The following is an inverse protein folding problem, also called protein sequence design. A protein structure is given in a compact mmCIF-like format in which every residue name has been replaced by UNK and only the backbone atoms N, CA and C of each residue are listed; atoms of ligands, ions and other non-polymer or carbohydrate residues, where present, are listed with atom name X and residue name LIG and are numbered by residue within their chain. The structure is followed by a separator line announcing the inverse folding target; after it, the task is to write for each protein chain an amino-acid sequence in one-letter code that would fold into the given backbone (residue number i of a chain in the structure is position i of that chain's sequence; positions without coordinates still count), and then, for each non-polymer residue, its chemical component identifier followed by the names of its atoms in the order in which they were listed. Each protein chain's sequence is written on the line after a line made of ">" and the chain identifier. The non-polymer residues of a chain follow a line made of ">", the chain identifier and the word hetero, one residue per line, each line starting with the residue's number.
data_IF_810583632577
#
_entry.id   IF_810583632577
#
_cell.length_a   1.000
_cell.length_b   1.000
_cell.length_c   1.000
_cell.angle_alpha   90.00
_cell.angle_beta   90.00
_cell.angle_gamma   90.00
#
_symmetry.space_group_name_H-M   'P 1'
#
loop_
_entity.id
_entity.type
_entity.pdbx_description
1 polymer ?
#
# COMPACT_ATOMS: atom_id res chain seq x y z
N UNK A 1 -6.87 -7.72 -16.88
CA UNK A 1 -6.99 -6.57 -15.83
C UNK A 1 -6.58 -6.96 -14.26
N UNK A 2 -5.79 -5.97 -14.52
CA UNK A 2 -4.33 -6.69 -13.12
C UNK A 2 -5.53 -5.49 -11.79
N UNK A 3 -5.94 -6.51 -10.93
CA UNK A 3 -6.05 -6.00 -9.48
C UNK A 3 -5.37 -5.78 -8.63
N UNK A 4 -5.32 -4.62 -7.58
CA UNK A 4 -4.48 -4.68 -6.50
C UNK A 4 -5.15 -5.07 -5.33
N UNK A 5 -4.11 -5.64 -4.75
CA UNK A 5 -4.95 -5.91 -3.22
C UNK A 5 -5.86 -4.81 -2.40
N UNK A 6 -6.27 -5.29 -1.20
CA UNK A 6 -6.78 -4.53 -0.18
C UNK A 6 -5.72 -3.97 0.28
N UNK A 7 -5.33 -2.96 0.39
CA UNK A 7 -4.23 -2.17 1.53
C UNK A 7 -3.28 -2.86 1.44
N UNK A 8 -2.12 -3.36 0.38
CA UNK A 8 -1.35 -3.97 0.70
C UNK A 8 -0.21 -3.79 1.23
N UNK A 9 0.53 -4.80 1.74
CA UNK A 9 2.06 -4.81 2.30
C UNK A 9 3.06 -3.61 2.12
N UNK A 10 3.67 -3.08 3.18
CA UNK A 10 4.90 -2.70 2.64
C UNK A 10 5.48 -3.47 1.41
N UNK A 11 5.72 -4.49 1.78
CA UNK A 11 6.89 -5.56 0.68
C UNK A 11 5.99 -5.58 -0.69
N UNK A 12 4.72 -5.07 -1.00
CA UNK A 12 4.07 -5.35 -1.86
C UNK A 12 4.27 -3.77 -2.44
N UNK A 13 4.84 -2.30 -1.92
CA UNK A 13 4.63 -1.59 -2.08
C UNK A 13 6.18 -1.01 -2.66
N UNK A 14 7.07 -1.93 -2.04
CA UNK A 14 8.21 -1.76 -2.41
C UNK A 14 8.89 -2.95 -3.91
N UNK A 15 7.82 -4.03 -3.99
CA UNK A 15 7.96 -4.54 -5.09
C UNK A 15 7.37 -3.84 -6.59
N UNK A 16 6.12 -3.02 -6.09
CA UNK A 16 5.75 -2.23 -7.21
C UNK A 16 6.43 -1.05 -7.68
N UNK A 17 7.06 -0.47 -6.55
CA UNK A 17 8.01 1.18 -7.00
C UNK A 17 8.81 0.56 -7.35
N UNK A 18 9.67 -0.72 -7.30
CA UNK A 18 10.85 -0.95 -8.51
C UNK A 18 10.45 -1.53 -9.72
N UNK A 19 9.60 -2.10 -10.12
CA UNK A 19 8.93 -1.87 -11.15
C UNK A 19 8.50 -0.80 -11.66
N UNK A 20 8.28 0.04 -11.31
CA UNK A 20 7.92 1.60 -11.44
C UNK A 20 9.03 2.55 -11.84
N UNK A 21 10.32 2.23 -10.97
CA UNK A 21 11.66 2.48 -11.58
C UNK A 21 11.87 2.04 -12.82
N UNK A 22 11.92 0.66 -13.31
CA UNK A 22 12.09 0.08 -14.49
C UNK A 22 11.66 0.77 -15.22
N UNK A 23 10.39 1.30 -15.29
CA UNK A 23 10.11 1.49 -16.75
C UNK A 23 8.43 1.40 -16.64
N UNK A 24 8.41 -0.04 -15.48
CA UNK A 24 6.88 -1.35 -16.05
C UNK A 24 5.67 0.19 -16.16
N UNK A 25 4.75 0.08 -17.23
CA UNK A 25 3.46 0.76 -17.01
C UNK A 25 2.57 0.41 -15.90
N UNK A 26 1.93 1.30 -15.39
CA UNK A 26 0.70 0.45 -13.82
C UNK A 26 0.58 -0.55 -13.64
N UNK A 27 -0.16 -1.62 -14.78
CA UNK A 27 -0.62 -2.91 -15.02
C UNK A 27 0.21 -3.71 -14.77
N UNK A 28 1.28 -3.52 -15.39
CA UNK A 28 2.76 -4.54 -15.17
C UNK A 28 3.44 -4.52 -14.31
N UNK A 29 3.28 -3.25 -13.78
CA UNK A 29 3.62 -2.79 -11.75
C UNK A 29 3.32 -3.96 -11.07
N UNK A 30 1.50 -3.78 -11.16
CA UNK A 30 0.70 -4.38 -10.23
C UNK A 30 1.14 -5.92 -10.42
N UNK A 31 1.57 -6.13 -11.72
CA UNK A 31 1.26 -7.50 -12.16
C UNK A 31 2.86 -8.30 -11.27
N UNK A 32 3.51 -7.78 -11.20
CA UNK A 32 5.06 -7.97 -10.86
C UNK A 32 4.90 -7.82 -9.06
N UNK A 33 4.28 -7.01 -8.85
CA UNK A 33 4.30 -6.49 -7.54
C UNK A 33 3.45 -8.14 -6.32
N UNK A 34 2.35 -8.08 -7.31
CA UNK A 34 1.37 -9.64 -6.93
C UNK A 34 2.02 -10.94 -7.40
N UNK A 35 3.01 -11.05 -7.62
CA UNK A 35 3.61 -12.00 -8.29
C UNK A 35 5.07 -12.46 -7.26
N UNK A 36 5.70 -11.28 -7.31
CA UNK A 36 6.56 -11.32 -6.32
C UNK A 36 6.19 -11.61 -4.48
N UNK A 37 4.84 -10.68 -3.87
CA UNK A 37 4.90 -10.81 -2.86
C UNK A 37 3.69 -11.86 -2.66
N UNK A 38 3.93 -13.09 -3.89
CA UNK A 38 2.61 -14.01 -3.85
C UNK A 38 0.67 -13.53 -3.16
N UNK A 39 0.86 -12.77 -3.85
CA UNK A 39 -0.96 -12.55 -3.67
C UNK A 39 -1.79 -13.35 -4.10
N UNK A 40 -2.90 -13.94 -3.16
CA UNK A 40 -3.73 -15.07 -3.08
C UNK A 40 -4.89 -14.07 -3.13
N UNK A 41 -6.04 -15.02 -3.51
CA UNK A 41 -7.43 -15.12 -3.73
C UNK A 41 -8.15 -13.50 -2.39
N UNK A 42 -7.66 -14.09 -1.36
CA UNK A 42 -8.46 -13.52 0.20
C UNK A 42 -7.07 -12.09 -0.31
N UNK A 43 -6.19 -11.93 -0.30
CA UNK A 43 -5.30 -10.79 -0.13
C UNK A 43 -6.57 -9.19 -0.41
N UNK A 44 -7.16 -9.83 -2.12
CA UNK A 44 -7.71 -8.72 -2.17
C UNK A 44 -9.43 -8.29 -1.45
N UNK A 45 -9.33 -9.13 -0.72
CA UNK A 45 -10.57 -8.27 0.32
C UNK A 45 -9.88 -8.30 1.47
N UNK A 46 -8.79 -9.02 2.42
CA UNK A 46 -8.28 -8.31 3.62
C UNK A 46 -6.89 -7.73 4.09
N UNK A 47 -6.66 -7.08 5.03
CA UNK A 47 -5.62 -6.78 5.29
C UNK A 47 -5.34 -6.48 6.52
N UNK A 48 -3.89 -6.54 7.23
CA UNK A 48 -3.05 -6.94 8.36
C UNK A 48 -2.88 -5.42 8.98
N UNK A 49 -3.17 -4.88 10.44
CA UNK A 49 -2.75 -4.27 10.84
C UNK A 49 -2.44 -4.37 12.63
N UNK A 50 -1.54 -3.35 12.94
CA UNK A 50 -1.31 -3.50 14.22
C UNK A 50 -2.16 -2.88 15.47
N UNK A 51 -2.85 -2.93 15.90
CA UNK A 51 -3.66 -2.67 17.51
C UNK A 51 -3.31 -3.17 19.04
N UNK A 52 -3.19 -2.56 19.49
CA UNK A 52 -2.74 -3.03 21.26
C UNK A 52 -1.30 -4.06 21.03
N UNK A 53 -0.39 -4.14 20.33
CA UNK A 53 0.37 -4.73 20.02
C UNK A 53 0.12 -6.39 19.24
N UNK A 54 -1.13 -6.46 18.92
CA UNK A 54 -1.67 -7.45 18.14
C UNK A 54 -2.10 -7.44 16.64
N UNK A 55 -2.07 -8.34 16.27
CA UNK A 55 -2.55 -8.08 14.19
C UNK A 55 -4.01 -8.76 14.61
N UNK A 56 -4.47 -7.11 13.84
CA UNK A 56 -6.36 -7.26 13.79
C UNK A 56 -5.91 -7.50 11.60
N UNK A 57 -6.97 -8.39 11.61
CA UNK A 57 -7.49 -8.60 10.32
C UNK A 57 -8.38 -7.77 9.76
N UNK A 58 -8.78 -6.62 8.93
CA UNK A 58 -9.67 -5.56 8.29
C UNK A 58 -10.31 -6.80 6.95
N UNK A 59 -11.42 -7.39 7.17
CA UNK A 59 -11.62 -8.20 5.96
C UNK A 59 -13.21 -7.39 5.91
N UNK A 60 -13.05 -7.31 4.09
CA UNK A 60 -14.41 -7.10 3.48
C UNK A 60 -15.43 -7.62 3.09
N UNK A 61 -16.43 -7.53 3.07
CA UNK A 61 -18.03 -8.32 2.84
C UNK A 61 -17.65 -8.61 1.83
N UNK A 62 -17.79 -9.48 1.10
CA UNK A 62 -17.76 -9.77 -0.42
C UNK A 62 -19.51 -10.75 -0.91
N UNK A 63 -20.03 -10.29 -1.49
CA UNK A 63 -21.82 -10.53 -2.37
C UNK A 63 -20.84 -12.15 -2.43
N UNK A 64 -21.82 -13.02 -1.70
CA UNK A 64 -22.20 -14.24 -2.03
C UNK A 64 -20.91 -15.09 -1.14
N UNK A 65 -20.17 -13.71 -0.44
CA UNK A 65 -18.63 -14.74 0.15
C UNK A 65 -17.90 -14.67 -0.20
N UNK A 66 -16.57 -14.16 1.00
CA UNK A 66 -15.44 -14.57 0.84
C UNK A 66 -14.59 -15.83 0.09
N UNK A 67 -15.13 -16.82 0.40
CA UNK A 67 -14.66 -18.37 -0.63
C UNK A 67 -14.18 -17.99 -1.80
N UNK A 68 -15.38 -17.46 -2.67
CA UNK A 68 -15.66 -16.79 -4.34
C UNK A 68 -13.95 -16.31 -4.70
N UNK A 69 -13.75 -15.83 -3.91
CA UNK A 69 -12.19 -15.27 -4.14
C UNK A 69 -10.99 -16.05 -4.08
N UNK A 70 -11.17 -17.77 -3.56
CA UNK A 70 -10.07 -18.44 -4.15
C UNK A 70 -10.68 -18.96 -5.58
N UNK A 71 -11.36 -18.29 -6.61
CA UNK A 71 -11.31 -18.66 -7.93
C UNK A 71 -10.75 -17.02 -8.50
N UNK A 72 -9.71 -16.96 -8.73
CA UNK A 72 -9.01 -15.61 -9.62
C UNK A 72 -9.87 -15.41 -10.86
N UNK A 73 -10.32 -16.12 -11.48
CA UNK A 73 -11.19 -15.21 -12.48
C UNK A 73 -12.50 -14.95 -11.98
N UNK A 74 -12.95 -14.80 -10.91
CA UNK A 74 -14.46 -13.95 -10.32
C UNK A 74 -13.89 -12.55 -9.57
N UNK A 75 -12.15 -12.50 -9.02
CA UNK A 75 -12.03 -11.26 -8.32
C UNK A 75 -12.20 -9.79 -8.97
N UNK A 76 -11.95 -9.74 -10.67
CA UNK A 76 -12.34 -8.85 -11.24
C UNK A 76 -13.89 -8.45 -11.27
N UNK A 77 -14.91 -9.24 -10.88
CA UNK A 77 -16.31 -9.10 -11.39
C UNK A 77 -16.79 -9.16 -9.66
N UNK A 78 -15.72 -9.52 -8.70
CA UNK A 78 -16.14 -9.52 -6.87
C UNK A 78 -17.20 -8.06 -6.53
N UNK A 79 -17.89 -7.98 -5.70
CA UNK A 79 -18.75 -6.92 -5.71
C UNK A 79 -18.60 -7.17 -3.86
N UNK A 80 -18.66 -5.63 -3.75
CA UNK A 80 -18.76 -5.64 -1.87
C UNK A 80 -19.95 -6.07 -1.64
N UNK A 81 -20.37 -6.16 -0.60
CA UNK A 81 -21.84 -6.41 0.22
C UNK A 81 -21.88 -5.04 1.39
N UNK A 82 -22.66 -4.52 2.00
CA UNK A 82 -22.71 -3.56 3.16
C UNK A 82 -23.03 -4.58 4.07
N UNK A 83 -22.83 -5.88 4.47
CA UNK A 83 -23.04 -6.51 5.69
C UNK A 83 -22.42 -6.30 6.54
N UNK A 84 -22.77 -6.80 7.66
CA UNK A 84 -21.61 -6.14 8.85
C UNK A 84 -21.19 -5.03 9.36
N UNK A 85 -21.57 -3.86 8.27
CA UNK A 85 -21.12 -2.13 7.79
C UNK A 85 -19.62 -1.78 8.15
N UNK A 86 -18.73 -3.38 7.41
CA UNK A 86 -17.50 -3.36 7.70
C UNK A 86 -16.44 -2.08 7.83
N UNK A 87 -17.21 -1.13 7.04
CA UNK A 87 -16.64 0.07 6.68
C UNK A 87 -16.43 1.03 8.04
N UNK A 88 -17.24 1.20 8.46
CA UNK A 88 -17.34 1.85 10.01
C UNK A 88 -16.39 0.92 10.90
N UNK A 89 -16.41 -0.71 10.84
CA UNK A 89 -15.94 -1.03 11.67
C UNK A 89 -13.92 -1.07 11.19
N UNK A 90 -13.86 -1.09 10.25
CA UNK A 90 -12.33 -0.68 9.69
C UNK A 90 -11.90 0.54 10.14
N UNK A 91 -12.81 2.16 9.94
CA UNK A 91 -12.41 2.68 10.10
C UNK A 91 -12.30 2.92 11.89
N UNK A 92 -12.93 2.50 12.78
CA UNK A 92 -12.80 2.55 14.45
C UNK A 92 -11.30 2.09 14.65
N UNK A 93 -11.69 0.44 13.74
CA UNK A 93 -10.56 -0.23 14.33
C UNK A 93 -8.66 0.80 13.42
N UNK A 94 -8.82 1.51 12.64
CA UNK A 94 -7.60 2.14 12.03
C UNK A 94 -7.37 3.09 13.40
N UNK A 95 -8.73 3.78 13.28
CA UNK A 95 -8.81 5.24 14.73
C UNK A 95 -7.98 4.65 15.84
N UNK A 96 -8.86 3.60 16.32
CA UNK A 96 -8.16 2.53 17.92
C UNK A 96 -6.59 2.54 17.61
N UNK A 97 -6.32 1.95 16.77
CA UNK A 97 -4.80 1.51 16.18
C UNK A 97 -4.01 2.61 16.36
N UNK A 98 -4.23 3.84 15.40
CA UNK A 98 -3.46 4.41 15.20
C UNK A 98 -3.68 6.38 15.31
N UNK A 99 -4.36 6.66 16.65
CA UNK A 99 -5.36 7.71 16.39
C UNK A 99 -3.95 8.99 17.29
N UNK A 100 -3.22 8.22 17.39
CA UNK A 100 -2.26 8.89 18.52
C UNK A 100 -0.75 9.01 17.55
N UNK A 101 -0.66 8.56 16.53
CA UNK A 101 0.38 8.60 15.54
C UNK A 101 0.83 9.59 15.15
N UNK A 102 2.18 10.32 14.70
CA UNK A 102 2.46 10.99 13.80
C UNK A 102 1.46 11.64 12.84
N UNK A 103 1.13 10.90 12.02
CA UNK A 103 0.45 11.35 10.56
C UNK A 103 -0.81 10.76 10.75
N UNK A 104 -1.42 10.40 11.61
CA UNK A 104 -2.94 9.83 11.84
C UNK A 104 -3.09 10.99 10.70
N UNK A 105 -3.60 12.46 11.32
CA UNK A 105 -4.37 13.62 11.55
C UNK A 105 -4.07 14.05 9.53
N UNK A 106 -3.44 13.43 8.65
CA UNK A 106 -3.08 13.75 7.25
C UNK A 106 -3.73 12.82 6.83
N UNK A 107 -3.42 11.27 7.26
CA UNK A 107 -3.84 9.89 6.53
C UNK A 107 -5.17 9.37 6.58
N UNK A 108 -5.41 9.23 7.56
CA UNK A 108 -6.80 9.25 8.53
C UNK A 108 -8.41 9.87 7.30
N UNK A 109 -7.88 10.85 7.43
CA UNK A 109 -9.16 11.90 6.47
C UNK A 109 -9.35 10.95 5.02
N UNK A 110 -7.78 11.03 3.93
CA UNK A 110 -7.74 10.71 3.15
C UNK A 110 -8.56 9.13 3.03
N UNK A 111 -8.04 8.40 3.91
CA UNK A 111 -8.89 6.76 3.87
C UNK A 111 -10.05 6.85 3.94
N UNK A 112 -10.45 8.00 4.65
CA UNK A 112 -11.76 8.13 5.10
C UNK A 112 -13.05 8.43 3.95
N UNK A 113 -12.29 9.08 3.15
CA UNK A 113 -13.01 9.96 1.63
C UNK A 113 -13.44 8.48 1.14
N UNK A 114 -12.36 7.42 0.71
CA UNK A 114 -12.35 6.66 0.37
C UNK A 114 -13.20 5.84 0.72
N UNK A 115 -13.11 5.06 2.25
CA UNK A 115 -14.39 4.40 2.78
C UNK A 115 -15.99 4.95 2.23
N UNK A 116 -15.94 6.28 2.12
CA UNK A 116 -17.39 6.86 2.43
C UNK A 116 -17.87 6.73 0.94
N UNK A 117 -17.13 6.01 -0.13
CA UNK A 117 -17.08 5.76 -1.44
C UNK A 117 -18.24 4.56 -1.70
N UNK A 118 -19.57 4.76 -2.30
CA UNK A 118 -20.30 3.45 -1.86
C UNK A 118 -20.48 2.88 -3.49
N UNK A 119 -18.90 2.68 -4.24
CA UNK A 119 -19.15 1.65 -5.05
C UNK A 119 -18.32 0.39 -4.33
N UNK A 120 -19.70 -0.78 -5.18
CA UNK A 120 -19.28 -2.08 -4.51
C UNK A 120 -18.83 -2.72 -5.59
N UNK A 121 -17.66 -2.04 -6.52
CA UNK A 121 -17.09 -3.11 -7.25
C UNK A 121 -15.43 -2.93 -5.71
N UNK A 122 -15.40 -4.42 -5.76
CA UNK A 122 -14.16 -4.41 -5.06
C UNK A 122 -12.83 -4.02 -5.67
N UNK A 123 -12.66 -4.24 -7.14
CA UNK A 123 -11.45 -4.01 -7.61
C UNK A 123 -11.29 -1.92 -7.54
N UNK A 124 -12.69 -1.95 -7.86
CA UNK A 124 -12.63 -0.13 -7.70
C UNK A 124 -12.44 -0.04 -6.58
N UNK A 125 -12.75 -0.38 -5.11
CA UNK A 125 -12.51 0.37 -3.80
C UNK A 125 -11.18 0.00 -4.08
N UNK A 126 -10.24 -0.71 -4.39
CA UNK A 126 -8.88 -1.03 -4.19
C UNK A 126 -7.92 -0.05 -5.20
N UNK A 127 -8.63 0.07 -5.83
CA UNK A 127 -7.70 0.99 -6.98
C UNK A 127 -7.72 2.38 -6.46
N UNK A 128 -9.10 2.96 -5.83
CA UNK A 128 -9.26 3.94 -5.01
C UNK A 128 -8.50 4.37 -3.63
N UNK A 129 -8.14 3.40 -3.50
CA UNK A 129 -7.32 3.35 -1.86
C UNK A 129 -5.69 3.36 -2.12
N UNK A 130 -5.95 2.65 -3.18
CA UNK A 130 -3.91 2.26 -3.84
C UNK A 130 -4.11 4.10 -4.20
N UNK A 131 -4.59 4.47 -5.24
CA UNK A 131 -4.33 6.17 -5.45
C UNK A 131 -4.14 7.17 -4.60
N UNK A 132 -5.23 6.69 -3.32
CA UNK A 132 -5.09 7.90 -2.32
C UNK A 132 -3.99 7.13 -1.48
N UNK A 133 -3.56 6.60 -1.80
CA UNK A 133 -1.92 6.18 -0.74
C UNK A 133 -0.87 6.81 -1.68
N UNK A 134 -1.05 6.55 -2.95
CA UNK A 134 0.19 6.65 -3.92
C UNK A 134 0.19 8.45 -3.70
N UNK A 135 -1.26 9.42 -3.90
CA UNK A 135 -1.34 10.89 -3.90
C UNK A 135 -0.45 10.65 -2.21
N UNK A 136 -1.03 10.47 -1.65
CA UNK A 136 -0.48 11.24 -0.34
C UNK A 136 1.03 10.95 -0.52
N UNK A 137 1.79 9.87 -0.89
CA UNK A 137 3.24 9.36 -1.05
C UNK A 137 3.79 10.11 -2.62
N UNK A 138 3.12 10.92 -2.89
CA UNK A 138 3.36 11.99 -4.01
C UNK A 138 4.51 11.12 -5.40
N UNK A 139 3.71 10.09 -5.21
CA UNK A 139 4.31 9.42 -6.44
C UNK A 139 3.35 9.65 -7.49
N UNK A 140 3.79 9.84 -8.40
CA UNK A 140 3.20 10.45 -10.00
C UNK A 140 2.84 8.66 -10.47
N UNK A 141 1.50 8.85 -11.15
CA UNK A 141 0.46 8.29 -11.69
C UNK A 141 1.45 7.77 -13.49
N UNK A 142 2.09 8.54 -13.88
CA UNK A 142 3.14 8.53 -15.24
C UNK A 142 4.38 8.22 -14.84
N UNK A 143 5.33 7.77 -15.43
CA UNK A 143 6.57 7.31 -15.93
C UNK A 143 7.87 8.02 -14.74
N UNK A 144 8.27 7.25 -13.41
CA UNK A 144 9.15 7.76 -12.72
C UNK A 144 10.24 8.40 -13.19
N UNK A 145 10.76 7.94 -14.08
CA UNK A 145 11.68 8.37 -14.98
C UNK A 145 11.48 10.11 -15.47
N UNK A 146 10.52 10.43 -15.63
CA UNK A 146 10.39 11.65 -16.18
C UNK A 146 10.04 12.76 -15.31
N UNK A 147 9.52 12.86 -14.26
CA UNK A 147 8.27 13.77 -13.48
C UNK A 147 9.17 13.92 -12.19
N UNK A 148 10.59 14.58 -12.04
CA UNK A 148 11.15 14.79 -10.32
C UNK A 148 10.90 16.06 -10.23
N UNK A 149 9.27 16.77 -10.53
CA UNK A 149 8.78 17.89 -10.19
C UNK A 149 8.17 17.98 -8.55
N UNK A 150 7.42 16.47 -7.83
CA UNK A 150 6.54 16.56 -7.34
C UNK A 150 7.27 15.70 -5.87
N UNK A 151 8.14 14.61 -6.02
CA UNK A 151 8.57 14.06 -5.11
C UNK A 151 10.23 14.59 -4.67
N UNK A 152 11.10 14.27 -3.49
CA UNK A 152 12.16 15.17 -3.64
C UNK A 152 12.92 14.22 -4.85
N UNK A 153 13.86 14.76 -5.67
CA UNK A 153 14.56 14.52 -6.68
C UNK A 153 15.80 13.17 -6.16
N UNK A 154 16.06 13.56 -5.11
CA UNK A 154 17.45 12.15 -4.17
C UNK A 154 16.45 11.21 -3.83
N UNK A 155 15.42 10.97 -3.07
CA UNK A 155 14.61 10.06 -2.73
C UNK A 155 14.45 9.05 -3.99
N UNK A 156 13.95 9.94 -5.45
CA UNK A 156 13.32 9.34 -5.87
C UNK A 156 14.45 8.62 -6.63
N UNK A 157 15.83 9.53 -6.72
CA UNK A 157 16.82 9.22 -7.33
C UNK A 157 17.52 7.63 -6.58
N UNK A 158 17.52 7.64 -5.36
CA UNK A 158 17.35 6.92 -4.26
C UNK A 158 16.77 5.27 -4.43
N UNK A 159 15.55 5.59 -5.10
CA UNK A 159 13.97 4.89 -5.07
C UNK A 159 14.46 3.75 -6.42
N UNK A 160 14.84 4.68 -7.35
CA UNK A 160 15.39 4.23 -8.45
C UNK A 160 16.85 3.59 -9.08
N UNK A 161 17.72 3.85 -7.83
CA UNK A 161 19.06 3.46 -8.03
C UNK A 161 19.06 1.37 -7.85
N UNK A 162 19.62 1.18 -8.83
CA UNK A 162 19.97 -0.27 -8.42
C UNK A 162 21.64 0.23 -7.71
N UNK A 163 21.20 -0.57 -6.54
CA UNK A 163 22.36 -0.29 -5.13
C UNK A 163 23.70 0.33 -5.75
N UNK A 164 24.30 0.57 -6.85
CA UNK A 164 25.53 0.80 -6.78
C UNK A 164 25.95 2.16 -7.45
N UNK A 165 25.01 3.49 -7.52
CA UNK A 165 25.04 4.96 -7.74
C UNK A 165 25.04 5.29 -5.73
N UNK A 166 26.97 6.34 -5.90
CA UNK A 166 27.20 6.80 -5.25
C UNK A 166 26.63 8.30 -5.27
N UNK A 167 25.23 8.32 -4.74
CA UNK A 167 24.60 9.58 -3.76
C UNK A 167 24.81 9.50 -2.69
N UNK A 168 25.92 10.21 -2.20
CA UNK A 168 26.07 10.74 -0.70
C UNK A 168 25.48 9.58 0.18
N UNK A 169 26.13 8.48 0.21
CA UNK A 169 25.47 6.97 0.46
C UNK A 169 25.73 6.90 2.02
N UNK A 170 26.23 7.38 2.95
CA UNK A 170 25.93 7.02 4.09
C UNK A 170 25.06 7.53 4.98
N UNK A 171 24.41 8.85 4.88
CA UNK A 171 23.23 9.21 5.27
C UNK A 171 22.03 9.14 4.83
N UNK A 172 21.53 8.79 3.78
CA UNK A 172 20.35 8.26 3.25
C UNK A 172 20.02 6.59 3.89
N UNK A 173 21.30 5.85 3.41
CA UNK A 173 21.41 4.19 3.38
C UNK A 173 21.37 4.12 4.78
N UNK A 174 21.84 5.05 5.76
CA UNK A 174 22.06 4.64 7.46
C UNK A 174 20.32 5.49 7.79
N UNK A 175 19.99 6.24 7.44
CA UNK A 175 18.31 6.26 7.85
C UNK A 175 17.70 5.81 7.28
N UNK A 176 17.30 5.17 6.22
CA UNK A 176 16.56 3.98 5.86
C UNK A 176 16.81 2.68 6.07
N UNK A 177 17.97 2.13 6.74
CA UNK A 177 18.46 1.11 7.64
C UNK A 177 17.61 1.33 8.77
N UNK A 178 17.59 2.51 9.32
CA UNK A 178 17.15 2.44 10.75
C UNK A 178 15.31 2.37 10.67
N UNK A 179 14.90 3.44 9.50
CA UNK A 179 13.72 3.12 9.67
C UNK A 179 12.62 2.06 9.41
N UNK A 180 14.13 0.78 8.54
CA UNK A 180 13.30 -0.49 8.11
C UNK A 180 13.14 -1.24 8.94
N UNK A 181 13.81 -1.10 10.56
CA UNK A 181 13.75 -1.90 11.51
C UNK A 181 12.52 -1.71 12.40
N UNK A 182 11.43 -0.32 11.87
CA UNK A 182 10.46 -0.42 12.25
C UNK A 182 9.50 -0.50 11.59
N UNK A 183 9.96 -1.18 10.35
CA UNK A 183 8.52 -1.96 9.78
C UNK A 183 8.34 -3.52 9.48
N UNK A 184 6.96 -3.60 9.56
CA UNK A 184 6.63 -5.17 9.03
C UNK A 184 6.67 -5.39 7.80
N UNK A 185 7.31 -5.80 7.56
CA UNK A 185 6.81 -5.95 5.56
C UNK A 185 5.39 -6.61 5.26
N UNK A 186 4.75 -7.10 6.04
CA UNK A 186 3.51 -8.05 5.80
C UNK A 186 2.45 -7.32 5.98
N UNK A 187 2.67 -6.48 7.13
CA UNK A 187 1.18 -5.88 7.39
C UNK A 187 1.18 -4.71 6.68
N UNK A 188 -0.06 -4.03 6.35
CA UNK A 188 -0.35 -3.33 5.51
C UNK A 188 0.14 -2.38 5.60
N UNK A 189 0.29 -1.35 4.32
CA UNK A 189 1.38 -0.09 4.37
C UNK A 189 0.84 0.67 5.13
N UNK A 190 -0.55 0.90 5.51
CA UNK A 190 -1.08 1.88 6.66
C UNK A 190 -0.59 1.90 7.77
N UNK A 191 0.39 0.85 8.63
CA UNK A 191 0.65 0.87 9.76
C UNK A 191 2.20 1.75 9.39
N UNK A 192 2.92 1.23 8.62
CA UNK A 192 3.94 2.24 8.92
C UNK A 192 3.63 3.36 7.71
N UNK A 193 2.64 3.88 7.11
CA UNK A 193 2.61 5.38 6.79
C UNK A 193 1.73 6.02 8.47
N UNK A 194 1.72 5.40 8.70
CA UNK A 194 1.22 6.20 10.22
C UNK A 194 2.27 6.51 10.90
N UNK A 195 2.87 5.95 11.15
CA UNK A 195 4.00 6.42 11.94
C UNK A 195 5.16 7.36 10.97
N UNK A 196 5.59 6.66 9.80
CA UNK A 196 6.90 7.28 9.12
C UNK A 196 5.88 8.39 8.21
N UNK A 197 5.07 8.38 7.69
CA UNK A 197 4.37 9.42 6.45
C UNK A 197 4.82 8.64 5.48
N UNK A 198 5.62 10.17 4.62
CA UNK A 198 6.18 9.94 3.50
C UNK A 198 7.73 9.33 3.83
N UNK A 199 8.43 9.46 4.88
CA UNK A 199 9.65 8.56 5.11
C UNK A 199 9.89 7.35 4.73
N UNK A 200 8.37 6.51 4.59
CA UNK A 200 8.18 5.38 4.13
C UNK A 200 8.81 4.75 3.24
N UNK A 201 9.35 6.00 2.12
CA UNK A 201 9.87 5.86 0.73
C UNK A 201 10.96 4.90 0.67
N UNK A 202 11.97 5.50 1.74
CA UNK A 202 13.37 5.29 2.10
C UNK A 202 13.28 3.74 2.22
N UNK A 203 12.86 3.22 3.44
CA UNK A 203 12.93 1.95 3.41
C UNK A 203 12.23 0.78 2.88
N UNK A 204 11.30 1.02 2.14
CA UNK A 204 11.05 0.54 1.16
C UNK A 204 11.66 -0.07 0.05
N UNK A 205 13.13 1.03 0.12
CA UNK A 205 13.77 0.17 -0.80
C UNK A 205 14.82 -0.89 -0.46
N UNK A 206 14.80 -1.22 0.91
CA UNK A 206 15.63 -1.83 1.23
C UNK A 206 14.49 -3.43 1.85
N UNK A 207 13.69 -3.37 1.75
CA UNK A 207 12.77 -4.39 1.90
C UNK A 207 12.52 -5.37 0.79
N UNK A 208 13.57 -5.16 -0.44
CA UNK A 208 13.83 -5.95 -1.13
C UNK A 208 14.94 -7.39 -1.43
N UNK A 209 15.89 -7.48 -0.58
CA UNK A 209 16.51 -8.65 -0.43
C UNK A 209 16.21 -9.87 0.60
#
# INVERSE_FOLDING_TARGET
>A
MTIIPFAPSAEWYAAWLRARCKGLPEAESIAAANIATGITGKDYARCRIIGNGNEIILSMAIEGGAARLKRTSFIPSAQLSDHGNWRHVHLGAIEAAYGRTPYFQHLFPIISEVYSNTTKSLAAFNMSLHKAISGFLSIPEQNLQHNSRQTDPDIMAYLCSDSTVDIHPDTIHERASELAFQISPHLSIIDPLMHLGTEILLPLTLLQN
#
